data_IF_219385776293
#
_entry.id   IF_219385776293
#
_cell.length_a   1.000
_cell.length_b   1.000
_cell.length_c   1.000
_cell.angle_alpha   90.00
_cell.angle_beta   90.00
_cell.angle_gamma   90.00
#
_symmetry.space_group_name_H-M   'P 1'
#
loop_
_entity.id
_entity.type
_entity.pdbx_description
1 polymer ?
#
# COMPACT_ATOMS: atom_id res chain seq x y z
N UNK A 1 14.48 -18.42 16.71
CA UNK A 1 14.49 -18.75 15.35
C UNK A 1 14.11 -20.48 14.53
N UNK A 2 14.36 -21.09 15.74
CA UNK A 2 13.49 -22.23 15.01
C UNK A 2 12.02 -22.85 15.46
N UNK A 3 11.43 -21.69 15.87
CA UNK A 3 9.65 -21.95 15.97
C UNK A 3 9.26 -21.43 15.35
N UNK A 4 9.63 -20.19 14.85
CA UNK A 4 8.79 -19.27 13.58
C UNK A 4 8.93 -20.21 12.14
N UNK A 5 9.67 -20.57 11.84
CA UNK A 5 9.86 -21.45 10.68
C UNK A 5 9.30 -22.93 10.75
N UNK A 6 8.99 -23.17 12.34
CA UNK A 6 8.25 -24.82 11.73
C UNK A 6 6.41 -24.29 11.79
N UNK A 7 5.88 -23.60 12.56
CA UNK A 7 4.54 -22.80 12.32
C UNK A 7 4.33 -22.82 10.90
N UNK A 8 4.93 -21.89 9.89
CA UNK A 8 4.91 -21.64 8.64
C UNK A 8 4.76 -23.11 7.59
N UNK A 9 5.73 -23.90 8.27
CA UNK A 9 5.92 -25.32 7.16
C UNK A 9 4.29 -26.14 7.93
N UNK A 10 3.98 -25.86 8.61
CA UNK A 10 2.27 -26.76 9.33
C UNK A 10 1.22 -25.81 8.85
N UNK A 11 1.10 -24.19 8.59
CA UNK A 11 0.25 -24.01 8.36
C UNK A 11 0.74 -22.39 7.73
N UNK A 12 0.93 -23.12 5.83
CA UNK A 12 1.29 -22.00 5.41
C UNK A 12 0.72 -20.27 5.05
N UNK A 13 1.16 -19.08 5.59
CA UNK A 13 0.23 -17.54 5.59
C UNK A 13 -0.20 -18.02 7.02
N UNK A 14 -0.45 -18.57 7.84
CA UNK A 14 -1.20 -18.51 9.18
C UNK A 14 0.21 -17.20 10.28
N UNK A 15 1.24 -17.13 9.63
CA UNK A 15 2.21 -16.65 10.71
C UNK A 15 1.84 -15.37 10.14
N UNK A 16 1.93 -15.30 8.68
CA UNK A 16 1.96 -13.59 8.45
C UNK A 16 0.58 -13.17 8.40
N UNK A 17 -0.44 -13.75 8.64
CA UNK A 17 -1.61 -13.30 8.76
C UNK A 17 -1.87 -12.50 10.38
N UNK A 18 -1.26 -13.74 11.26
CA UNK A 18 -0.97 -13.11 12.61
C UNK A 18 -0.85 -11.61 12.99
N UNK A 19 0.37 -11.49 12.18
CA UNK A 19 1.63 -10.64 11.92
C UNK A 19 0.92 -9.25 11.00
N UNK A 20 0.00 -9.42 10.41
CA UNK A 20 -0.96 -8.77 9.48
C UNK A 20 -1.81 -7.60 10.32
N UNK A 21 -2.50 -8.69 11.17
CA UNK A 21 -3.64 -8.35 12.56
C UNK A 21 -3.07 -8.22 12.89
N UNK A 22 -2.15 -7.90 13.78
CA UNK A 22 -1.29 -7.05 14.81
C UNK A 22 -1.44 -5.76 14.46
N UNK A 23 -0.19 -5.51 13.34
CA UNK A 23 0.75 -4.41 12.27
C UNK A 23 -0.67 -3.57 12.12
N UNK A 24 -1.71 -3.89 11.20
CA UNK A 24 -2.86 -3.62 10.37
C UNK A 24 -3.90 -2.59 11.70
N UNK A 25 -3.80 -3.62 12.79
CA UNK A 25 -4.55 -2.77 14.09
C UNK A 25 -3.70 -1.64 14.80
N UNK A 26 -2.32 -1.27 14.50
CA UNK A 26 -2.05 -0.19 14.92
C UNK A 26 -1.70 1.15 13.94
N UNK A 27 -1.68 0.41 12.55
CA UNK A 27 -1.70 1.71 11.22
C UNK A 27 -2.84 2.76 11.08
N UNK A 28 -1.92 3.80 10.63
CA UNK A 28 -0.74 4.30 10.91
C UNK A 28 0.08 4.44 12.39
N UNK A 29 1.46 4.18 12.34
CA UNK A 29 1.84 4.15 13.82
C UNK A 29 1.81 5.85 14.36
N UNK A 30 2.14 5.58 15.65
CA UNK A 30 1.50 7.02 16.21
C UNK A 30 3.01 7.76 16.53
N UNK A 31 3.67 7.58 16.72
CA UNK A 31 5.59 7.90 17.41
C UNK A 31 6.35 8.03 16.18
N UNK A 32 6.91 6.41 15.22
CA UNK A 32 7.78 6.17 14.65
C UNK A 32 7.38 5.85 13.10
N UNK A 33 8.08 7.36 12.60
CA UNK A 33 7.91 7.59 11.09
C UNK A 33 8.80 6.41 10.07
N UNK A 34 10.25 6.44 10.99
CA UNK A 34 11.31 5.66 10.52
C UNK A 34 10.84 4.20 10.14
N UNK A 35 9.63 2.95 10.66
CA UNK A 35 9.63 2.27 10.53
C UNK A 35 8.63 1.86 9.43
N UNK A 36 7.66 3.17 8.89
CA UNK A 36 6.59 3.07 7.87
C UNK A 36 7.35 2.44 6.63
N UNK A 37 8.33 2.38 6.12
CA UNK A 37 8.53 2.46 4.53
C UNK A 37 9.21 0.24 4.75
N UNK A 38 8.99 -0.06 6.17
CA UNK A 38 9.19 -1.15 6.48
C UNK A 38 7.50 -1.86 6.21
N UNK A 39 6.58 -1.01 6.87
CA UNK A 39 5.21 -1.34 6.91
C UNK A 39 4.96 -0.97 5.20
N UNK A 40 4.46 -0.63 4.86
CA UNK A 40 4.16 -0.56 3.67
C UNK A 40 4.94 -1.74 2.43
N UNK A 41 6.38 -2.38 2.85
CA UNK A 41 7.23 -3.28 2.26
C UNK A 41 5.98 -4.21 2.68
N UNK A 42 5.92 -4.62 4.06
CA UNK A 42 5.30 -5.91 4.67
C UNK A 42 3.96 -5.92 4.13
N UNK A 43 3.32 -4.65 4.25
CA UNK A 43 1.82 -4.72 3.11
C UNK A 43 1.85 -5.66 1.94
N UNK A 44 2.89 -4.73 0.85
CA UNK A 44 3.31 -5.09 0.07
C UNK A 44 3.58 -6.74 -0.14
N UNK A 45 4.50 -7.62 0.51
CA UNK A 45 4.48 -8.59 0.84
C UNK A 45 3.11 -9.20 1.09
N UNK A 46 2.11 -8.73 2.08
CA UNK A 46 0.97 -9.60 2.07
C UNK A 46 0.25 -9.45 0.92
N UNK A 47 -0.06 -8.49 0.18
CA UNK A 47 -0.89 -8.33 -1.09
C UNK A 47 -0.26 -9.63 -2.15
N UNK A 48 1.02 -9.43 -2.13
CA UNK A 48 1.46 -10.61 -3.08
C UNK A 48 0.98 -12.36 -3.02
N UNK A 49 1.30 -12.55 -1.56
CA UNK A 49 1.51 -13.53 -1.31
C UNK A 49 0.26 -13.92 -0.64
N UNK A 50 -0.79 -13.30 0.55
CA UNK A 50 -2.03 -13.35 0.79
C UNK A 50 -2.91 -12.30 0.82
N UNK A 51 -3.24 -12.57 -0.25
CA UNK A 51 -4.22 -11.22 -0.91
C UNK A 51 -5.65 -10.52 -0.27
N UNK A 52 -6.23 -11.38 -0.25
CA UNK A 52 -7.29 -11.87 0.66
C UNK A 52 -7.55 -11.37 2.20
N UNK A 53 -6.17 -11.58 2.88
CA UNK A 53 -5.71 -11.25 4.47
C UNK A 53 -5.58 -9.45 4.17
N UNK A 54 -4.47 -9.26 2.93
CA UNK A 54 -4.32 -7.53 2.57
C UNK A 54 -5.80 -6.46 2.74
N UNK A 55 -6.84 -7.76 1.69
CA UNK A 55 -8.16 -7.01 1.68
C UNK A 55 -9.06 -6.84 2.45
N UNK A 56 -8.95 -7.30 3.64
CA UNK A 56 -9.91 -7.32 5.40
C UNK A 56 -9.20 -6.03 5.63
N UNK A 57 -8.00 -5.54 5.65
CA UNK A 57 -7.05 -4.62 6.47
C UNK A 57 -7.46 -3.42 5.48
N UNK A 58 -7.73 -3.22 4.01
CA UNK A 58 -7.93 -2.62 2.78
C UNK A 58 -8.39 -1.05 3.24
N UNK A 59 -9.57 -0.97 4.06
CA UNK A 59 -9.91 0.19 4.49
C UNK A 59 -8.63 0.89 5.71
N UNK A 60 -8.34 0.50 6.82
CA UNK A 60 -6.97 0.89 7.35
C UNK A 60 -6.35 1.16 6.47
N UNK A 61 -5.82 0.40 5.80
CA UNK A 61 -4.37 1.19 5.18
C UNK A 61 -4.96 1.53 4.04
N UNK A 62 -5.36 2.10 3.87
CA UNK A 62 -6.14 3.66 2.73
C UNK A 62 -6.38 4.70 3.77
N UNK A 63 -7.16 4.46 5.22
CA UNK A 63 -7.24 6.06 5.64
C UNK A 63 -5.90 6.05 6.36
N UNK A 64 -5.13 5.07 6.83
CA UNK A 64 -3.17 4.93 7.69
C UNK A 64 -2.93 5.87 6.15
N UNK A 65 -2.50 5.47 5.03
CA UNK A 65 -1.64 6.46 3.80
C UNK A 65 -2.45 8.07 3.59
N UNK A 66 -3.94 7.93 3.46
CA UNK A 66 -4.03 9.09 3.39
C UNK A 66 -3.98 10.56 4.56
N UNK A 67 -3.70 9.65 5.88
CA UNK A 67 -3.67 10.40 6.96
C UNK A 67 -1.51 10.88 6.61
N UNK A 68 -0.87 9.91 6.49
CA UNK A 68 0.63 10.12 6.55
C UNK A 68 1.34 10.99 5.20
N UNK A 69 0.11 10.99 4.11
CA UNK A 69 0.55 11.74 2.72
C UNK A 69 0.15 12.93 3.18
N UNK A 70 -1.20 12.96 4.12
CA UNK A 70 -0.58 14.54 4.72
C UNK A 70 -0.27 15.22 5.45
N UNK A 71 0.96 14.65 5.93
CA UNK A 71 1.81 14.87 6.86
C UNK A 71 3.27 14.66 6.65
N UNK A 72 3.52 13.88 5.43
CA UNK A 72 5.10 13.49 5.35
C UNK A 72 5.12 13.39 3.70
N UNK A 73 6.40 13.56 3.69
CA UNK A 73 7.03 13.09 2.31
C UNK A 73 7.29 11.79 2.11
N UNK A 74 6.80 11.32 1.18
CA UNK A 74 7.95 9.95 1.10
C UNK A 74 8.69 9.36 -0.41
N UNK A 75 9.52 8.86 -0.22
CA UNK A 75 10.52 8.42 -1.34
C UNK A 75 9.27 7.83 -2.82
N UNK A 76 9.75 8.04 -3.60
CA UNK A 76 9.00 7.77 -4.78
C UNK A 76 8.92 6.45 -5.03
N UNK A 77 9.37 5.33 -4.62
CA UNK A 77 9.24 3.93 -4.25
C UNK A 77 8.42 3.71 -3.73
N UNK A 78 8.54 4.54 -2.26
CA UNK A 78 7.20 3.99 -1.66
C UNK A 78 5.98 4.58 -2.04
N UNK A 79 5.72 5.82 -2.60
CA UNK A 79 4.90 6.30 -3.04
C UNK A 79 3.94 5.09 -4.27
N UNK A 80 5.21 4.63 -4.72
CA UNK A 80 4.74 3.42 -6.11
C UNK A 80 4.38 2.29 -5.87
N UNK A 81 4.52 2.38 -4.03
CA UNK A 81 3.77 0.60 -3.60
C UNK A 81 2.66 0.99 -3.03
N UNK A 82 2.53 2.22 -2.16
CA UNK A 82 1.43 2.74 -1.79
C UNK A 82 0.59 3.51 -2.78
N UNK A 83 0.68 3.06 -3.49
CA UNK A 83 -0.28 3.54 -5.01
C UNK A 83 -1.16 2.06 -5.75
N UNK A 84 0.12 1.22 -5.71
CA UNK A 84 0.20 -0.20 -6.43
C UNK A 84 -1.00 -0.96 -4.99
N UNK A 85 -1.00 -0.68 -4.05
CA UNK A 85 -1.96 -0.94 -3.03
C UNK A 85 -3.49 -0.57 -2.86
N UNK A 86 -3.27 0.98 -2.70
CA UNK A 86 -4.59 1.85 -3.05
C UNK A 86 -5.68 1.02 -4.36
N UNK A 87 -4.59 0.94 -5.30
CA UNK A 87 -5.24 0.34 -6.85
C UNK A 87 -6.12 -0.82 -6.89
N UNK A 88 -4.95 -1.45 -6.20
CA UNK A 88 -5.60 -2.92 -5.55
C UNK A 88 -6.83 -2.98 -5.62
N UNK A 89 -6.99 -2.48 -4.14
CA UNK A 89 -8.01 -2.20 -3.31
C UNK A 89 -9.15 -1.90 -4.04
N UNK A 90 -9.03 -0.42 -4.72
CA UNK A 90 -9.99 -0.15 -6.00
C UNK A 90 -10.49 -1.05 -6.70
N UNK A 91 -9.72 -1.94 -7.41
CA UNK A 91 -10.11 -2.93 -8.38
C UNK A 91 -11.11 -3.58 -7.87
N UNK A 92 -11.25 -3.99 -6.79
CA UNK A 92 -12.03 -5.25 -5.98
C UNK A 92 -13.51 -4.71 -5.94
N UNK A 93 -13.66 -3.28 -5.87
CA UNK A 93 -14.85 -2.51 -5.89
C UNK A 93 -15.09 -0.56 -5.64
N UNK A 94 -15.03 -0.81 -7.08
CA UNK A 94 -14.74 0.73 -6.92
C UNK A 94 -16.05 1.67 -6.29
N UNK A 95 -17.60 0.89 -6.17
CA UNK A 95 -18.29 1.57 -5.06
C UNK A 95 -18.01 1.89 -3.94
N UNK A 96 -17.50 1.27 -3.26
CA UNK A 96 -17.06 0.55 -2.06
C UNK A 96 -15.89 1.52 -1.31
N UNK A 97 -14.71 1.79 -2.69
CA UNK A 97 -13.49 2.31 -2.55
C UNK A 97 -14.32 3.66 -2.48
N UNK A 98 -14.88 4.20 -3.50
CA UNK A 98 -15.17 5.69 -3.45
C UNK A 98 -16.12 6.42 -2.27
N UNK A 99 -16.80 5.30 -2.02
CA UNK A 99 -17.39 5.78 -0.46
C UNK A 99 -16.46 5.84 0.90
N UNK A 100 -15.10 5.03 0.60
CA UNK A 100 -14.06 5.39 1.60
C UNK A 100 -13.61 6.43 1.66
N UNK A 101 -12.93 6.83 -0.12
CA UNK A 101 -12.37 8.23 -0.17
C UNK A 101 -13.74 9.06 0.06
N UNK A 102 -14.74 9.04 -0.13
CA UNK A 102 -15.52 10.52 0.03
C UNK A 102 -15.53 10.65 1.63
N UNK A 103 -15.21 9.36 2.99
CA UNK A 103 -15.16 9.35 4.26
C UNK A 103 -14.23 10.10 4.76
N UNK A 104 -13.13 10.43 4.20
CA UNK A 104 -11.94 11.20 4.28
C UNK A 104 -11.76 12.36 4.31
N UNK A 105 -11.08 13.20 5.50
CA UNK A 105 -11.25 14.89 5.11
C UNK A 105 -10.71 15.12 3.86
N UNK A 106 -11.00 16.24 3.66
CA UNK A 106 -10.54 17.32 2.29
C UNK A 106 -9.42 17.30 2.46
N UNK A 107 -8.27 17.12 2.86
CA UNK A 107 -7.45 17.38 2.49
C UNK A 107 -6.54 15.75 2.26
N UNK A 108 -6.93 15.02 3.28
CA UNK A 108 -6.16 13.25 3.00
C UNK A 108 -7.50 12.76 1.83
N UNK A 109 -8.33 12.94 1.55
CA UNK A 109 -8.93 12.33 0.12
C UNK A 109 -8.39 13.49 -1.05
N UNK A 110 -8.01 14.37 -1.19
CA UNK A 110 -6.99 14.96 -2.36
C UNK A 110 -5.74 14.16 -2.46
N UNK A 111 -4.86 13.86 -1.00
CA UNK A 111 -3.70 13.40 -1.65
C UNK A 111 -4.02 11.55 -1.89
N UNK A 112 -5.00 11.02 -1.65
CA UNK A 112 -5.30 10.36 -2.36
C UNK A 112 -5.37 9.79 -4.00
N UNK A 113 -6.29 11.28 -4.40
CA UNK A 113 -6.38 11.32 -5.38
C UNK A 113 -5.07 11.95 -6.07
N UNK A 114 -4.13 12.72 -5.34
CA UNK A 114 -2.92 12.87 -6.34
C UNK A 114 -2.11 11.53 -6.10
N UNK A 115 -2.24 10.57 -5.07
CA UNK A 115 -1.83 9.51 -5.52
C UNK A 115 -1.58 8.39 -6.52
N UNK A 116 -3.16 8.82 -6.86
CA UNK A 116 -4.11 8.03 -8.19
C UNK A 116 -3.33 8.61 -9.42
N UNK A 117 -3.18 10.53 -9.31
CA UNK A 117 -3.70 10.59 -10.80
C UNK A 117 -1.91 11.20 -10.93
N UNK A 118 -1.17 11.54 -10.28
CA UNK A 118 0.67 11.85 -10.89
C UNK A 118 1.17 11.12 -11.28
N UNK A 119 0.87 9.82 -12.15
CA UNK A 119 1.44 8.61 -12.90
C UNK A 119 1.13 8.79 -14.21
N UNK A 120 -0.34 9.14 -15.18
CA UNK A 120 -1.09 9.15 -16.43
C UNK A 120 0.66 10.21 -17.06
N UNK A 121 1.52 11.21 -16.13
CA UNK A 121 2.60 11.53 -16.80
C UNK A 121 3.18 11.11 -16.59
N UNK A 122 3.93 10.43 -15.80
CA UNK A 122 4.91 9.27 -15.71
C UNK A 122 5.24 8.30 -16.07
N UNK A 123 4.01 7.82 -16.94
CA UNK A 123 3.96 6.36 -17.41
C UNK A 123 4.26 6.75 -18.79
N UNK A 124 4.07 7.91 -19.52
CA UNK A 124 4.10 8.56 -20.70
C UNK A 124 5.99 8.61 -20.90
N UNK A 125 6.37 9.51 -20.13
CA UNK A 125 7.31 9.64 -19.90
C UNK A 125 8.56 8.54 -19.99
N UNK A 126 8.68 7.56 -19.09
CA UNK A 126 9.21 6.07 -19.26
C UNK A 126 8.71 5.28 -20.20
N UNK A 127 7.78 5.18 -21.18
CA UNK A 127 7.67 4.45 -22.05
C UNK A 127 8.69 5.19 -23.07
N UNK A 128 8.28 6.39 -23.69
CA UNK A 128 8.76 7.18 -24.37
C UNK A 128 10.88 7.08 -24.21
N UNK A 129 11.22 6.94 -22.97
CA UNK A 129 12.36 6.75 -22.90
C UNK A 129 13.05 5.77 -23.29
N UNK A 130 12.18 4.50 -23.10
CA UNK A 130 12.84 3.30 -23.67
C UNK A 130 12.61 2.88 -25.12
N UNK A 131 11.94 3.72 -25.63
CA UNK A 131 11.53 3.64 -26.91
C UNK A 131 12.44 4.24 -27.89
N UNK A 132 13.48 4.96 -27.30
CA UNK A 132 14.47 5.95 -27.70
C UNK A 132 16.28 4.91 -27.79
N UNK A 133 16.11 4.44 -26.69
CA UNK A 133 17.24 3.96 -26.24
C UNK A 133 17.55 2.25 -27.21
N UNK A 134 16.86 1.76 -28.33
CA UNK A 134 17.13 0.67 -29.01
C UNK A 134 17.14 1.12 -30.76
N UNK A 135 17.26 2.80 -31.02
CA UNK A 135 17.88 3.14 -32.01
C UNK A 135 19.12 3.12 -32.31
N UNK A 136 20.40 2.89 -31.86
CA UNK A 136 21.99 3.20 -32.36
C UNK A 136 22.21 2.33 -32.39
#
# INVERSE_FOLDING_TARGET
>A
MYAMVSIDKMFPGKFTESIFGLVIEHFPPRIDFYEEDAIVHFFEFVRKTLPWVFLRGAERIVRGYARRLAVQEFSDDILEMMRTHVQFVQMQNQAQFEMLVNSLGVGEREEIQKLLQNWHVCWISKLSLRGTAQRG
#
